data_IF_730050503498
#
_entry.id   IF_730050503498
#
_cell.length_a   1.000
_cell.length_b   1.000
_cell.length_c   1.000
_cell.angle_alpha   90.00
_cell.angle_beta   90.00
_cell.angle_gamma   90.00
#
_symmetry.space_group_name_H-M   'P 1'
#
loop_
_entity.id
_entity.type
_entity.pdbx_description
1 polymer ?
#
# COMPACT_ATOMS: atom_id res chain seq x y z
N UNK A 1 3.07 -9.32 62.96
CA UNK A 1 1.93 -9.51 62.34
C UNK A 1 1.82 -10.88 60.54
N UNK A 2 1.53 -11.83 61.23
CA UNK A 2 1.36 -13.37 60.17
C UNK A 2 0.31 -13.20 59.20
N UNK A 3 0.52 -13.24 58.33
CA UNK A 3 -1.00 -14.24 57.28
C UNK A 3 -0.35 -14.96 56.62
N UNK A 4 -0.44 -16.04 56.35
CA UNK A 4 0.16 -17.05 55.16
C UNK A 4 -1.09 -17.30 54.66
N UNK A 5 -1.06 -17.70 53.60
CA UNK A 5 -1.67 -18.70 52.46
C UNK A 5 -0.77 -19.17 51.86
N UNK A 6 -0.32 -20.60 52.44
CA UNK A 6 -0.38 -21.59 50.85
C UNK A 6 -1.44 -22.17 50.84
N UNK A 7 -1.78 -22.58 49.40
CA UNK A 7 -2.13 -23.80 48.78
C UNK A 7 -1.63 -24.22 47.53
N UNK A 8 -0.11 -24.93 47.38
CA UNK A 8 -0.77 -26.30 46.99
C UNK A 8 -1.94 -26.70 46.31
N UNK A 9 -1.52 -27.07 44.36
CA UNK A 9 -1.93 -27.96 44.18
C UNK A 9 -0.51 -28.47 42.97
N UNK A 10 -0.62 -29.63 42.75
CA UNK A 10 0.47 -30.32 42.43
C UNK A 10 0.33 -30.97 40.93
N UNK A 11 0.87 -30.80 40.34
CA UNK A 11 0.99 -31.08 38.48
C UNK A 11 1.33 -32.73 38.60
N UNK A 12 0.25 -33.63 38.30
CA UNK A 12 0.74 -34.61 38.17
C UNK A 12 1.06 -34.93 36.78
N UNK A 13 2.33 -35.78 35.98
CA UNK A 13 2.66 -36.00 35.28
C UNK A 13 1.87 -37.06 34.22
N UNK A 14 1.27 -36.61 32.92
CA UNK A 14 0.67 -37.75 32.16
C UNK A 14 1.47 -38.60 31.42
N UNK A 15 2.23 -39.30 31.62
CA UNK A 15 2.61 -40.48 30.83
C UNK A 15 1.72 -41.37 29.80
N UNK A 16 1.40 -41.44 29.58
CA UNK A 16 0.81 -42.49 28.30
C UNK A 16 1.80 -43.40 26.83
N UNK A 17 2.29 -44.16 27.67
CA UNK A 17 2.62 -44.73 26.27
C UNK A 17 1.69 -44.79 24.91
N UNK A 18 2.65 -44.38 23.43
CA UNK A 18 2.01 -44.74 22.75
C UNK A 18 3.08 -45.93 21.85
N UNK A 19 2.17 -47.53 21.83
CA UNK A 19 3.18 -48.32 21.63
C UNK A 19 3.64 -48.23 20.01
N UNK A 20 4.88 -48.26 19.31
CA UNK A 20 5.37 -48.58 18.43
C UNK A 20 4.52 -49.64 17.40
N UNK A 21 3.89 -49.15 16.47
CA UNK A 21 2.85 -50.35 15.59
C UNK A 21 3.77 -49.77 14.05
N UNK A 22 4.39 -51.05 13.61
CA UNK A 22 5.18 -51.82 12.34
C UNK A 22 4.79 -50.77 10.66
N UNK A 23 6.30 -50.50 10.66
CA UNK A 23 6.11 -50.26 9.14
C UNK A 23 6.36 -51.08 8.20
N UNK A 24 5.60 -51.62 7.67
CA UNK A 24 6.05 -52.91 6.58
C UNK A 24 6.82 -52.35 5.26
N UNK A 25 8.20 -52.32 5.25
CA UNK A 25 9.06 -52.37 4.06
C UNK A 25 8.11 -52.82 2.88
N UNK A 26 7.84 -52.17 1.87
CA UNK A 26 7.34 -52.24 0.11
C UNK A 26 8.83 -52.92 -0.33
N UNK A 27 9.50 -53.75 -0.66
CA UNK A 27 10.88 -54.10 -1.71
C UNK A 27 10.09 -53.77 -2.98
N UNK A 28 10.92 -52.99 -3.56
CA UNK A 28 10.89 -52.59 -4.79
C UNK A 28 11.22 -54.16 -6.34
N UNK A 29 9.86 -54.50 -6.52
CA UNK A 29 10.22 -55.44 -7.63
C UNK A 29 9.93 -54.98 -8.98
N UNK A 30 10.90 -54.88 -9.67
CA UNK A 30 10.54 -54.37 -11.17
C UNK A 30 10.10 -55.59 -11.76
N UNK A 31 9.12 -55.57 -12.55
CA UNK A 31 8.62 -56.41 -12.95
C UNK A 31 8.60 -56.16 -14.73
N UNK A 32 9.20 -56.30 -15.69
CA UNK A 32 9.05 -55.89 -16.87
C UNK A 32 8.33 -56.95 -17.95
N UNK A 33 7.58 -56.64 -18.33
CA UNK A 33 6.66 -57.45 -19.10
C UNK A 33 6.11 -56.63 -20.20
N UNK A 34 7.01 -57.03 -21.62
CA UNK A 34 6.79 -56.65 -23.08
C UNK A 34 5.35 -57.71 -23.39
N UNK A 35 5.00 -56.64 -24.14
CA UNK A 35 3.56 -57.16 -24.93
C UNK A 35 3.23 -56.31 -25.85
N UNK A 36 3.40 -56.76 -27.19
CA UNK A 36 3.13 -56.47 -28.09
C UNK A 36 1.69 -56.39 -28.57
N UNK A 37 0.49 -56.13 -28.73
CA UNK A 37 -0.86 -56.09 -29.25
C UNK A 37 -1.10 -54.90 -30.18
N UNK A 38 -1.64 -54.91 -31.17
CA UNK A 38 -2.13 -53.89 -32.55
C UNK A 38 -3.04 -53.20 -32.17
N UNK A 39 -3.18 -52.42 -33.07
CA UNK A 39 -4.30 -50.86 -33.24
C UNK A 39 -5.26 -51.09 -32.83
N UNK A 40 -6.21 -49.93 -32.39
CA UNK A 40 -6.71 -49.21 -33.45
C UNK A 40 -6.81 -47.81 -32.73
N UNK A 41 -6.58 -46.62 -33.79
CA UNK A 41 -6.58 -45.23 -33.56
C UNK A 41 -8.08 -44.93 -33.20
N UNK A 42 -7.77 -44.27 -32.02
CA UNK A 42 -8.90 -43.49 -31.74
C UNK A 42 -8.74 -41.95 -32.72
N UNK A 43 -9.87 -41.03 -33.51
CA UNK A 43 -10.11 -40.35 -33.82
C UNK A 43 -9.38 -39.03 -33.03
N UNK A 44 -8.93 -38.06 -33.21
CA UNK A 44 -8.53 -37.25 -32.76
C UNK A 44 -9.14 -36.03 -33.40
N UNK A 45 -10.44 -35.80 -32.83
CA UNK A 45 -11.57 -34.41 -32.29
C UNK A 45 -11.00 -33.84 -32.01
N UNK A 46 -10.40 -32.84 -32.83
CA UNK A 46 -9.97 -31.32 -32.65
C UNK A 46 -10.76 -30.57 -32.13
N UNK A 47 -11.05 -31.09 -30.12
CA UNK A 47 -11.70 -30.21 -29.60
C UNK A 47 -10.98 -29.07 -29.67
N UNK A 48 -11.25 -28.17 -30.41
CA UNK A 48 -11.10 -26.78 -30.59
C UNK A 48 -12.17 -26.28 -29.29
N UNK A 49 -11.65 -26.52 -27.59
CA UNK A 49 -12.04 -25.89 -26.83
C UNK A 49 -11.73 -24.23 -27.45
N UNK A 50 -12.60 -23.76 -27.86
CA UNK A 50 -12.65 -22.20 -27.70
C UNK A 50 -12.87 -22.12 -26.28
N UNK A 51 -11.35 -21.42 -26.13
CA UNK A 51 -11.20 -21.03 -24.81
C UNK A 51 -11.28 -19.72 -24.65
N UNK A 52 -12.92 -19.13 -24.96
CA UNK A 52 -13.74 -18.21 -24.91
C UNK A 52 -13.56 -17.47 -23.67
N UNK A 53 -12.28 -16.39 -23.92
CA UNK A 53 -12.00 -15.66 -22.56
C UNK A 53 -13.16 -15.14 -21.79
N UNK A 54 -13.66 -15.43 -21.13
CA UNK A 54 -15.47 -14.88 -20.51
C UNK A 54 -14.66 -14.24 -19.13
N UNK A 55 -13.69 -13.39 -19.41
CA UNK A 55 -13.31 -12.65 -18.31
C UNK A 55 -13.15 -11.54 -19.43
N UNK A 56 -14.72 -10.58 -19.29
CA UNK A 56 -14.17 -9.16 -19.84
C UNK A 56 -13.22 -8.70 -19.25
N UNK A 57 -12.05 -8.03 -20.17
CA UNK A 57 -10.79 -7.20 -18.99
C UNK A 57 -11.33 -6.66 -18.00
N UNK A 58 -11.35 -6.57 -17.10
CA UNK A 58 -11.63 -5.68 -15.85
C UNK A 58 -10.94 -4.57 -16.04
N UNK A 59 -10.13 -3.96 -17.28
CA UNK A 59 -9.84 -2.85 -18.47
C UNK A 59 -10.76 -1.77 -18.33
N UNK A 60 -12.40 -2.72 -18.73
CA UNK A 60 -13.58 -2.12 -18.78
C UNK A 60 -14.67 -1.58 -17.26
N UNK A 61 -14.01 -1.35 -16.55
CA UNK A 61 -14.99 -0.76 -15.33
C UNK A 61 -14.85 0.73 -15.31
N UNK A 62 -16.13 1.45 -15.70
CA UNK A 62 -15.63 3.11 -15.64
C UNK A 62 -15.36 3.40 -14.58
N UNK A 63 -15.53 2.62 -13.41
CA UNK A 63 -14.87 3.76 -11.82
C UNK A 63 -13.29 3.16 -11.45
N UNK A 64 -12.85 2.88 -12.64
CA UNK A 64 -11.32 2.70 -12.32
C UNK A 64 -10.79 3.85 -13.56
N UNK A 65 -11.45 4.11 -14.77
CA UNK A 65 -11.34 5.06 -16.10
C UNK A 65 -11.08 6.89 -15.76
N UNK A 66 -10.68 7.31 -15.87
CA UNK A 66 -9.91 8.66 -15.96
C UNK A 66 -10.94 9.72 -16.73
N UNK A 67 -12.24 10.64 -15.62
CA UNK A 67 -13.01 11.74 -17.00
C UNK A 67 -11.91 13.08 -17.27
N UNK A 68 -12.46 13.57 -17.87
CA UNK A 68 -12.09 14.91 -18.26
C UNK A 68 -11.96 15.59 -17.44
N UNK A 69 -12.68 15.37 -15.96
CA UNK A 69 -12.61 16.29 -14.61
C UNK A 69 -11.36 15.99 -14.16
N UNK A 70 -11.18 14.40 -13.96
CA UNK A 70 -10.52 14.04 -13.09
C UNK A 70 -8.92 14.75 -13.67
N UNK A 71 -8.85 14.74 -15.35
CA UNK A 71 -7.63 15.29 -16.25
C UNK A 71 -7.33 16.49 -16.09
N UNK A 72 -8.42 17.13 -15.97
CA UNK A 72 -8.38 18.84 -15.52
C UNK A 72 -7.62 19.40 -14.19
N UNK A 73 -8.32 18.73 -13.16
CA UNK A 73 -7.31 18.74 -11.92
C UNK A 73 -6.54 18.28 -11.71
N UNK A 74 -5.67 16.96 -12.46
CA UNK A 74 -4.42 16.63 -12.56
C UNK A 74 -3.77 17.92 -13.37
N UNK A 75 -3.66 18.47 -14.15
CA UNK A 75 -3.13 19.74 -15.00
C UNK A 75 -3.15 20.93 -14.17
N UNK A 76 -4.27 21.07 -13.62
CA UNK A 76 -4.09 22.35 -12.81
C UNK A 76 -3.18 22.30 -11.24
N UNK A 77 -3.02 20.71 -10.73
CA UNK A 77 -2.39 20.91 -9.52
C UNK A 77 -1.08 20.45 -9.92
N UNK A 78 -0.50 20.18 -11.46
CA UNK A 78 0.78 19.95 -12.13
C UNK A 78 0.90 21.35 -12.69
N UNK A 79 0.44 22.20 -13.38
CA UNK A 79 0.58 23.62 -13.26
C UNK A 79 1.11 24.50 -12.41
N UNK A 80 0.49 24.50 -11.21
CA UNK A 80 0.86 25.12 -9.58
C UNK A 80 1.88 24.07 -9.50
N UNK A 81 2.18 23.10 -9.28
CA UNK A 81 3.38 22.53 -8.84
C UNK A 81 4.50 23.11 -9.75
N UNK A 82 4.53 23.33 -10.83
CA UNK A 82 5.33 23.79 -11.55
C UNK A 82 5.86 25.14 -11.48
N UNK A 83 4.93 25.97 -11.53
CA UNK A 83 4.80 27.24 -11.20
C UNK A 83 6.23 27.66 -9.84
N UNK A 84 5.15 27.01 -8.74
CA UNK A 84 5.98 26.91 -7.56
C UNK A 84 7.56 26.50 -7.85
N UNK A 85 7.62 25.43 -8.20
CA UNK A 85 8.95 24.83 -8.52
C UNK A 85 10.19 26.04 -9.46
N UNK A 86 9.62 26.90 -10.50
CA UNK A 86 10.03 27.67 -11.23
C UNK A 86 10.36 28.57 -10.47
N UNK A 87 9.44 29.12 -9.97
CA UNK A 87 9.73 30.11 -8.67
C UNK A 87 10.80 29.83 -7.76
N UNK A 88 11.21 28.85 -7.39
CA UNK A 88 12.23 28.11 -6.54
C UNK A 88 13.59 28.09 -7.33
N UNK A 89 13.43 27.76 -8.67
CA UNK A 89 14.93 27.63 -9.69
C UNK A 89 14.96 28.88 -9.83
N UNK A 90 14.11 30.22 -10.43
CA UNK A 90 14.60 31.46 -10.84
C UNK A 90 14.96 32.23 -9.53
N UNK A 91 14.43 32.31 -8.51
CA UNK A 91 14.96 32.94 -7.47
C UNK A 91 16.21 32.56 -6.74
N UNK A 92 15.87 30.98 -6.64
CA UNK A 92 17.83 30.87 -6.45
C UNK A 92 18.74 30.69 -6.85
N UNK A 93 18.66 30.96 -8.94
CA UNK A 93 19.64 31.37 -9.41
C UNK A 93 19.74 33.14 -9.46
N UNK A 94 18.68 33.93 -9.31
CA UNK A 94 18.73 35.10 -9.26
C UNK A 94 19.34 35.79 -7.83
N UNK A 95 19.49 34.94 -6.81
CA UNK A 95 19.37 35.57 -5.54
C UNK A 95 21.14 34.56 -5.37
N UNK A 96 21.70 33.90 -5.95
CA UNK A 96 22.67 33.13 -6.36
C UNK A 96 22.91 32.02 -4.50
N UNK A 97 21.55 31.79 -4.37
CA UNK A 97 20.90 30.79 -2.83
C UNK A 97 20.53 29.78 -3.83
N UNK A 98 21.44 29.24 -4.34
CA UNK A 98 20.61 27.59 -4.77
C UNK A 98 20.77 26.70 -3.32
N UNK A 99 21.69 26.48 -2.47
CA UNK A 99 21.62 25.50 -1.39
C UNK A 99 20.44 25.93 -0.41
N UNK A 100 19.81 26.67 -0.24
CA UNK A 100 18.88 27.13 0.51
C UNK A 100 17.22 26.39 0.34
N UNK A 101 17.11 26.63 -0.90
CA UNK A 101 15.87 26.16 -1.87
C UNK A 101 15.78 24.29 -1.63
N UNK A 102 17.23 24.17 -2.55
CA UNK A 102 17.40 22.80 -2.45
C UNK A 102 17.36 21.90 -1.05
N UNK A 103 18.06 22.15 -0.05
CA UNK A 103 17.72 21.91 1.34
C UNK A 103 16.04 21.82 1.92
N UNK A 104 15.43 23.05 1.79
CA UNK A 104 14.34 22.71 1.89
C UNK A 104 13.33 22.52 1.44
N UNK A 105 13.52 21.94 0.21
CA UNK A 105 12.89 20.71 -0.61
C UNK A 105 13.34 19.08 -0.28
N UNK A 106 14.33 19.18 0.57
CA UNK A 106 15.22 17.81 0.92
C UNK A 106 14.53 17.62 1.97
N UNK A 107 13.98 18.48 3.26
CA UNK A 107 12.86 18.93 3.85
C UNK A 107 11.94 18.41 3.99
N UNK A 108 10.87 18.80 2.63
CA UNK A 108 9.79 18.77 2.27
C UNK A 108 9.68 17.77 1.41
N UNK A 109 10.52 16.55 0.98
CA UNK A 109 10.30 15.45 0.65
C UNK A 109 10.57 14.86 1.87
N UNK A 110 11.16 14.62 3.03
CA UNK A 110 11.60 13.73 4.28
C UNK A 110 9.92 14.42 4.96
N UNK A 111 9.34 15.49 4.73
CA UNK A 111 8.50 15.78 5.72
C UNK A 111 6.97 15.14 5.21
N UNK A 112 6.76 15.33 3.78
CA UNK A 112 6.11 14.49 2.99
C UNK A 112 5.72 13.32 2.91
N UNK A 113 6.78 12.37 2.98
CA UNK A 113 7.07 11.06 3.90
C UNK A 113 6.07 10.67 5.41
N UNK A 114 6.77 11.43 5.85
CA UNK A 114 6.23 11.53 7.51
C UNK A 114 4.33 11.77 7.52
N UNK A 115 3.66 13.00 6.48
CA UNK A 115 2.83 13.48 6.12
C UNK A 115 2.20 12.50 5.81
N UNK A 116 2.41 11.87 4.78
CA UNK A 116 1.82 10.54 3.78
C UNK A 116 1.33 9.61 4.86
N UNK A 117 2.44 8.81 6.15
CA UNK A 117 2.09 7.93 6.91
C UNK A 117 1.18 8.47 8.00
N UNK A 118 1.13 9.45 8.88
CA UNK A 118 0.16 10.55 9.56
C UNK A 118 -1.19 10.18 9.15
N UNK A 119 -1.51 10.47 8.03
CA UNK A 119 -2.75 10.27 7.00
C UNK A 119 -3.12 9.50 6.57
N UNK A 120 -2.13 8.21 6.33
CA UNK A 120 -2.47 6.59 6.02
C UNK A 120 -2.92 6.45 7.43
N UNK A 121 -2.26 6.36 8.43
CA UNK A 121 -2.34 5.73 9.60
C UNK A 121 -4.02 5.91 10.09
N UNK A 122 -4.31 7.29 10.46
CA UNK A 122 -5.73 8.37 10.43
C UNK A 122 -6.80 7.38 9.78
N UNK A 123 -6.51 7.41 8.34
CA UNK A 123 -7.93 6.88 7.88
C UNK A 123 -8.19 5.63 7.51
N UNK A 124 -6.90 4.73 7.78
CA UNK A 124 -7.49 3.34 8.32
C UNK A 124 -7.48 2.94 9.45
N UNK A 125 -7.44 4.21 10.37
CA UNK A 125 -7.62 3.43 12.17
C UNK A 125 -9.22 4.74 12.73
N UNK A 126 -9.80 5.13 12.01
CA UNK A 126 -10.94 6.12 12.31
C UNK A 126 -11.45 6.66 11.61
N UNK A 127 -12.83 6.79 11.98
CA UNK A 127 -14.01 7.35 10.54
C UNK A 127 -14.30 6.14 10.36
N UNK A 128 -15.78 6.62 9.14
CA UNK A 128 -16.19 5.86 8.15
C UNK A 128 -16.35 6.48 6.80
N UNK A 129 -17.44 5.93 5.57
CA UNK A 129 -17.95 6.70 4.65
C UNK A 129 -18.43 7.85 5.34
N UNK A 130 -19.22 8.18 6.25
CA UNK A 130 -20.23 9.41 6.70
C UNK A 130 -19.48 10.18 7.08
N UNK A 131 -17.90 10.14 7.44
CA UNK A 131 -16.99 11.33 8.03
C UNK A 131 -17.00 11.88 7.41
N UNK A 132 -17.34 13.78 7.81
CA UNK A 132 -17.33 14.35 7.06
C UNK A 132 -15.87 15.20 5.62
N UNK A 133 -16.03 15.21 4.71
CA UNK A 133 -14.90 16.13 4.40
C UNK A 133 -13.93 14.71 3.37
N UNK A 134 -13.71 13.76 4.34
CA UNK A 134 -12.49 12.96 3.71
C UNK A 134 -13.44 11.54 4.37
N UNK A 135 -14.86 11.20 4.36
CA UNK A 135 -15.53 9.57 4.14
C UNK A 135 -15.10 8.78 3.13
N UNK A 136 -15.20 9.46 2.25
CA UNK A 136 -14.82 8.93 0.41
C UNK A 136 -13.55 8.34 0.51
N UNK A 137 -11.86 9.26 1.00
CA UNK A 137 -11.33 8.27 1.08
C UNK A 137 -11.00 7.09 2.23
N UNK A 138 -11.75 7.37 3.49
CA UNK A 138 -11.14 6.47 4.34
C UNK A 138 -12.31 5.36 3.49
N UNK A 139 -13.32 5.03 3.19
CA UNK A 139 -13.91 4.21 2.54
C UNK A 139 -12.83 3.42 1.21
N UNK A 140 -12.36 4.32 0.28
CA UNK A 140 -11.72 3.90 -0.23
C UNK A 140 -9.93 3.26 -0.03
N UNK A 141 -9.32 4.04 0.99
CA UNK A 141 -8.11 3.30 1.96
C UNK A 141 -8.26 1.91 2.25
N UNK A 142 -9.61 1.83 3.29
CA UNK A 142 -10.11 0.56 4.06
C UNK A 142 -10.41 -0.33 2.93
N UNK A 143 -11.62 -0.10 1.76
CA UNK A 143 -11.39 -1.19 0.52
C UNK A 143 -10.20 -1.57 -0.17
N UNK A 144 -8.90 -0.62 -0.28
CA UNK A 144 -7.58 -0.87 -0.76
C UNK A 144 -7.47 -2.90 0.04
N UNK A 145 -6.96 -2.42 1.29
CA UNK A 145 -6.51 -3.97 1.83
C UNK A 145 -7.08 -4.93 1.29
N UNK A 146 -8.47 -4.77 1.11
CA UNK A 146 -9.94 -6.02 0.69
C UNK A 146 -9.63 -5.91 -0.84
N UNK A 147 -8.93 -5.27 -1.39
CA UNK A 147 -8.78 -5.51 -2.99
C UNK A 147 -7.42 -4.61 -3.85
N UNK A 148 -6.53 -4.98 -3.11
CA UNK A 148 -5.25 -3.99 -3.42
C UNK A 148 -4.71 -3.86 -5.33
N UNK A 149 -5.30 -4.63 -5.77
CA UNK A 149 -4.92 -5.10 -7.22
C UNK A 149 -5.53 -3.45 -7.75
N UNK A 150 -6.80 -3.10 -7.00
CA UNK A 150 -7.40 -1.82 -7.84
C UNK A 150 -6.67 -0.76 -8.16
N UNK A 151 -5.94 -0.28 -7.42
CA UNK A 151 -4.74 0.70 -7.80
C UNK A 151 -3.86 0.68 -8.05
N UNK A 152 -3.36 0.04 -8.66
CA UNK A 152 -2.68 -0.82 -10.23
C UNK A 152 -3.42 -0.50 -11.42
N UNK A 153 -4.79 -0.68 -11.34
CA UNK A 153 -5.07 -0.54 -12.50
C UNK A 153 -6.39 0.66 -12.83
N UNK A 154 -6.19 1.35 -11.92
CA UNK A 154 -6.94 2.80 -11.70
C UNK A 154 -5.99 3.43 -12.87
N UNK A 155 -6.50 4.53 -13.47
CA UNK A 155 -5.81 4.76 -14.80
C UNK A 155 -5.61 6.11 -13.58
N UNK A 156 -4.52 6.72 -14.25
CA UNK A 156 -3.29 7.74 -13.47
C UNK A 156 -3.99 9.44 -13.03
N UNK A 157 -4.86 9.77 -13.85
CA UNK A 157 -5.67 11.19 -13.42
C UNK A 157 -7.07 10.65 -12.52
N UNK A 158 -7.97 9.68 -12.86
CA UNK A 158 -8.22 9.27 -11.60
C UNK A 158 -7.43 8.62 -10.37
N UNK A 159 -6.47 7.93 -10.35
CA UNK A 159 -5.92 8.08 -9.19
C UNK A 159 -5.56 9.56 -8.59
N UNK A 160 -5.16 10.58 -9.22
CA UNK A 160 -4.49 11.37 -8.17
C UNK A 160 -5.54 12.86 -8.09
N UNK A 161 -6.22 12.68 -8.75
CA UNK A 161 -7.43 14.19 -9.33
C UNK A 161 -7.83 14.75 -7.69
N UNK A 162 -7.77 14.15 -6.61
CA UNK A 162 -8.64 14.63 -5.37
C UNK A 162 -7.10 15.49 -5.03
N UNK A 163 -6.24 14.60 -4.90
CA UNK A 163 -4.71 15.35 -4.12
C UNK A 163 -4.29 16.79 -5.11
N UNK A 164 -4.60 16.39 -6.68
CA UNK A 164 -4.23 17.21 -7.28
C UNK A 164 -5.26 18.63 -7.25
N UNK A 165 -6.54 18.30 -6.89
CA UNK A 165 -7.62 19.46 -6.44
C UNK A 165 -7.13 19.96 -5.01
N UNK A 166 -6.79 19.03 -4.55
CA UNK A 166 -6.27 19.62 -2.58
C UNK A 166 -4.63 20.70 -2.77
N UNK A 167 -4.24 20.63 -3.65
CA UNK A 167 -2.66 20.74 -3.87
C UNK A 167 -3.09 22.02 -4.90
N UNK A 168 -4.18 22.12 -6.11
CA UNK A 168 -4.46 23.74 -6.48
C UNK A 168 -5.22 24.60 -5.06
N UNK A 169 -5.88 24.00 -4.62
CA UNK A 169 -6.44 24.78 -3.93
C UNK A 169 -5.90 25.72 -2.54
N UNK A 170 -4.33 24.63 -1.76
CA UNK A 170 -3.44 24.94 -1.00
C UNK A 170 -1.87 25.06 -1.21
N UNK A 171 -1.83 25.49 -2.84
CA UNK A 171 -0.55 25.80 -2.89
C UNK A 171 -0.55 26.69 -4.17
N UNK A 172 -1.75 27.13 -5.37
CA UNK A 172 -1.72 28.10 -5.57
C UNK A 172 -1.82 29.73 -5.05
N UNK A 173 -2.66 29.91 -3.71
CA UNK A 173 -2.33 30.77 -3.54
C UNK A 173 -1.11 31.45 -2.78
N UNK A 174 -0.28 30.01 -1.76
CA UNK A 174 1.33 30.66 -1.85
C UNK A 174 1.52 31.11 -3.04
N UNK A 175 1.86 30.37 -4.13
CA UNK A 175 2.00 30.89 -5.71
C UNK A 175 1.98 32.36 -6.05
N UNK A 176 1.03 32.86 -5.66
CA UNK A 176 0.61 34.20 -5.64
C UNK A 176 0.65 34.70 -4.67
N UNK A 177 0.73 34.49 -3.45
CA UNK A 177 1.30 35.49 -2.38
C UNK A 177 2.85 35.87 -2.48
N UNK A 178 3.56 34.81 -2.49
CA UNK A 178 5.01 34.87 -2.15
C UNK A 178 5.71 34.34 -3.45
N UNK A 179 6.79 34.97 -3.37
CA UNK A 179 8.34 34.74 -4.55
C UNK A 179 9.48 33.95 -3.24
N UNK A 180 9.33 33.63 -2.49
CA UNK A 180 10.70 33.52 -1.92
C UNK A 180 11.03 32.15 -2.68
N UNK A 181 12.26 31.93 -2.44
CA UNK A 181 12.90 30.54 -3.65
C UNK A 181 13.20 29.62 -2.60
N UNK A 182 12.86 29.68 -1.52
CA UNK A 182 13.38 28.65 -0.14
C UNK A 182 12.20 28.09 0.10
N UNK A 183 10.93 28.99 0.52
CA UNK A 183 9.54 28.60 0.02
C UNK A 183 9.04 27.88 -0.64
N UNK A 184 9.35 27.92 -1.80
CA UNK A 184 9.12 28.08 -2.62
C UNK A 184 9.38 26.39 -3.05
N UNK A 185 10.83 25.88 -2.71
CA UNK A 185 11.77 25.02 -3.08
C UNK A 185 10.66 24.14 -2.14
N UNK A 186 10.62 24.47 -0.86
CA UNK A 186 10.13 23.13 0.15
C UNK A 186 8.48 23.00 -0.23
N UNK A 187 7.76 23.41 -0.49
CA UNK A 187 6.15 23.84 -1.17
C UNK A 187 6.04 22.98 -2.39
N UNK A 188 7.33 23.54 -3.48
CA UNK A 188 7.18 22.14 -4.65
C UNK A 188 6.91 20.93 -4.26
N UNK A 189 8.11 20.72 -3.56
CA UNK A 189 9.16 19.14 -3.17
C UNK A 189 7.92 18.58 -2.85
N UNK A 190 6.95 18.67 -1.17
CA UNK A 190 6.11 18.33 -0.52
C UNK A 190 5.13 18.60 -0.95
N UNK A 191 4.59 19.08 -1.44
CA UNK A 191 3.69 18.70 -2.76
C UNK A 191 3.16 18.14 -3.53
N UNK A 192 4.18 18.02 -4.55
CA UNK A 192 4.59 16.99 -5.44
C UNK A 192 4.29 15.73 -4.80
N UNK A 193 4.99 15.44 -3.68
CA UNK A 193 5.30 14.23 -3.21
C UNK A 193 4.30 14.08 -2.43
N UNK A 194 3.36 14.61 -2.19
CA UNK A 194 1.85 14.60 -1.57
C UNK A 194 0.73 14.09 -2.64
N UNK A 195 0.92 14.79 -3.96
CA UNK A 195 0.07 14.87 -4.83
C UNK A 195 0.21 13.18 -5.72
N UNK A 196 1.84 12.93 -5.64
CA UNK A 196 1.94 11.81 -6.60
C UNK A 196 1.63 10.52 -5.70
N UNK A 197 1.90 10.57 -4.41
CA UNK A 197 1.46 9.54 -3.15
C UNK A 197 1.11 8.05 -3.61
N UNK A 198 -0.25 8.87 -3.98
CA UNK A 198 -0.75 7.80 -4.42
C UNK A 198 -0.59 7.08 -5.75
N UNK A 199 0.41 7.34 -7.09
CA UNK A 199 1.52 6.91 -7.78
C UNK A 199 2.73 5.41 -7.38
N UNK A 200 2.82 6.35 -6.27
CA UNK A 200 4.04 5.87 -5.93
C UNK A 200 3.52 4.20 -4.87
N UNK A 201 2.29 4.81 -4.24
CA UNK A 201 1.60 3.66 -3.68
C UNK A 201 1.17 2.82 -5.14
N UNK A 202 0.53 2.76 -5.84
CA UNK A 202 0.63 2.17 -6.95
C UNK A 202 1.69 1.12 -7.23
N UNK A 203 2.39 1.84 -7.13
CA UNK A 203 4.17 1.38 -7.72
C UNK A 203 4.51 0.16 -7.02
N UNK A 204 4.17 0.59 -5.50
CA UNK A 204 4.71 -0.64 -4.42
C UNK A 204 3.65 -1.76 -4.44
N UNK A 205 2.77 -1.75 -5.82
CA UNK A 205 1.93 -3.10 -5.31
C UNK A 205 1.97 -3.40 -7.07
N UNK A 206 3.37 -3.04 -7.65
CA UNK A 206 3.68 -3.64 -9.01
C UNK A 206 4.91 -4.61 -9.29
N UNK A 207 4.93 -5.54 -9.61
CA UNK A 207 6.29 -6.72 -10.07
C UNK A 207 6.80 -5.81 -10.38
N UNK A 208 8.16 -5.54 -10.34
CA UNK A 208 9.18 -5.26 -11.12
C UNK A 208 9.46 -5.33 -12.78
N UNK A 209 8.95 -6.41 -13.08
CA UNK A 209 9.36 -6.95 -14.65
C UNK A 209 8.20 -5.55 -15.47
N UNK A 210 6.64 -5.08 -14.67
CA UNK A 210 5.64 -4.63 -14.81
C UNK A 210 5.92 -3.13 -14.76
N UNK A 211 6.95 -2.62 -14.05
CA UNK A 211 7.24 -1.22 -14.08
C UNK A 211 8.37 -0.46 -14.77
N UNK A 212 8.24 0.57 -15.29
CA UNK A 212 9.19 1.51 -15.94
C UNK A 212 10.62 1.05 -15.23
N UNK A 213 11.67 1.06 -15.67
CA UNK A 213 13.31 0.69 -15.16
C UNK A 213 13.07 1.69 -14.17
N UNK A 214 13.24 2.91 -14.21
CA UNK A 214 13.40 3.95 -13.58
C UNK A 214 12.71 4.21 -12.25
N UNK A 215 11.46 3.94 -12.23
CA UNK A 215 10.84 3.28 -11.27
C UNK A 215 11.04 2.37 -9.93
N UNK A 216 11.53 0.90 -10.71
CA UNK A 216 12.60 0.37 -9.78
C UNK A 216 13.63 0.72 -9.82
N UNK A 217 14.63 1.64 -9.69
CA UNK A 217 16.29 1.97 -9.72
C UNK A 217 15.19 2.63 -8.75
N UNK A 218 14.22 3.63 -8.54
CA UNK A 218 14.01 4.29 -7.55
C UNK A 218 13.88 4.13 -6.27
N UNK A 219 12.54 3.25 -6.21
CA UNK A 219 12.38 2.12 -5.55
C UNK A 219 13.42 0.96 -4.14
N UNK A 220 14.74 0.56 -5.45
CA UNK A 220 15.72 -0.14 -4.92
C UNK A 220 16.70 1.13 -4.50
N UNK A 221 16.69 2.30 -4.24
CA UNK A 221 17.67 3.24 -3.89
C UNK A 221 16.53 3.80 -2.60
N UNK A 222 15.71 3.63 -2.09
CA UNK A 222 14.85 3.95 -1.21
C UNK A 222 14.23 5.42 -1.62
N UNK A 223 13.99 5.95 -2.47
CA UNK A 223 13.68 7.39 -2.90
C UNK A 223 12.24 6.97 -3.29
N UNK A 224 11.49 5.90 -3.54
CA UNK A 224 10.07 5.21 -3.26
C UNK A 224 9.67 4.43 -2.94
N UNK A 225 8.44 4.19 -1.99
CA UNK A 225 8.28 3.01 -1.51
C UNK A 225 8.68 1.65 -2.10
N UNK A 226 9.33 0.82 -1.27
CA UNK A 226 9.44 -0.44 -2.23
C UNK A 226 8.05 -1.40 -2.16
N UNK A 227 7.85 -2.32 -2.95
CA UNK A 227 6.91 -3.19 -2.75
C UNK A 227 7.32 -4.25 -1.75
N UNK A 228 8.34 -4.45 -1.38
CA UNK A 228 8.48 -5.34 -0.19
C UNK A 228 7.70 -4.31 1.33
N UNK A 229 8.79 -2.96 1.33
CA UNK A 229 8.40 -2.01 2.81
C UNK A 229 6.04 -1.94 2.64
N UNK A 230 5.74 -1.27 1.38
CA UNK A 230 4.34 -1.40 1.20
C UNK A 230 3.63 -3.28 1.49
N UNK A 231 4.12 -4.38 1.39
CA UNK A 231 3.64 -5.42 1.19
C UNK A 231 3.64 -5.65 2.55
N UNK A 232 4.34 -5.27 3.99
CA UNK A 232 4.33 -5.09 5.11
C UNK A 232 3.31 -4.75 5.69
N UNK A 233 2.71 -3.71 5.28
CA UNK A 233 1.80 -3.22 6.36
C UNK A 233 0.59 -3.45 5.25
N UNK A 234 0.22 -4.36 4.57
CA UNK A 234 -1.14 -5.42 4.02
C UNK A 234 -0.55 -6.42 4.68
N UNK A 235 -0.35 -7.05 5.56
CA UNK A 235 -0.57 -8.03 6.54
C UNK A 235 -0.72 -7.60 7.92
N UNK A 236 -1.54 -8.59 8.42
CA UNK A 236 -1.69 -8.72 9.78
C UNK A 236 -0.77 -8.22 10.82
N UNK A 237 -1.26 -7.38 12.07
CA UNK A 237 -1.81 -6.72 12.05
C UNK A 237 -2.42 -5.10 11.64
N UNK A 238 -2.26 -4.88 10.31
CA UNK A 238 -2.45 -3.90 9.48
C UNK A 238 -2.17 -2.42 10.29
N UNK A 239 -0.90 -2.52 11.32
CA UNK A 239 -0.48 -1.71 11.87
C UNK A 239 0.71 -0.80 12.07
N UNK A 240 1.39 -1.26 10.29
CA UNK A 240 2.75 -0.59 10.60
C UNK A 240 2.88 -0.27 8.75
N UNK A 241 4.11 0.25 8.78
CA UNK A 241 4.71 0.39 7.70
C UNK A 241 3.58 1.84 6.72
N UNK A 242 3.54 2.59 7.31
CA UNK A 242 2.23 3.34 6.80
C UNK A 242 2.46 4.38 5.34
N UNK A 243 3.81 4.98 5.76
CA UNK A 243 4.45 5.88 4.99
C UNK A 243 4.41 5.26 3.36
N UNK A 244 3.87 6.19 2.54
CA UNK A 244 3.90 5.51 0.70
C UNK A 244 4.54 6.40 -0.15
N UNK A 245 5.42 7.40 0.46
CA UNK A 245 5.85 8.15 -0.36
C UNK A 245 7.61 7.84 -0.78
N UNK A 246 8.72 7.50 0.51
CA UNK A 246 9.43 6.56 0.38
C UNK A 246 9.84 5.56 1.59
N UNK A 247 8.75 5.58 2.28
CA UNK A 247 8.99 4.79 3.43
C UNK A 247 9.99 4.91 4.34
N UNK A 248 10.87 6.21 4.20
CA UNK A 248 11.83 6.78 5.20
C UNK A 248 11.64 6.76 6.87
N UNK A 249 10.19 7.25 6.75
CA UNK A 249 10.00 7.18 8.23
C UNK A 249 9.12 5.97 9.18
N UNK A 250 9.44 4.83 8.27
CA UNK A 250 8.50 3.84 8.67
C UNK A 250 9.02 2.91 10.15
N UNK A 251 10.56 2.81 9.67
CA UNK A 251 11.17 1.81 10.72
C UNK A 251 11.20 2.89 12.10
N UNK A 252 11.55 4.18 11.86
CA UNK A 252 11.97 5.03 12.87
C UNK A 252 10.02 5.34 13.62
N UNK A 253 8.93 5.32 13.00
CA UNK A 253 7.81 5.00 13.46
C UNK A 253 7.40 3.71 14.31
N UNK A 254 7.47 2.91 13.65
CA UNK A 254 6.95 1.37 13.86
C UNK A 254 8.42 1.04 15.14
N UNK A 255 9.40 1.51 15.58
CA UNK A 255 10.35 1.13 16.57
C UNK A 255 10.34 1.68 17.65
N UNK A 256 9.54 3.32 17.36
CA UNK A 256 9.46 3.67 18.73
C UNK A 256 7.53 4.14 19.19
N UNK A 257 6.96 2.88 18.41
CA UNK A 257 5.64 2.71 18.43
C UNK A 257 4.63 3.95 18.36
N UNK A 258 5.03 4.95 17.27
CA UNK A 258 4.62 6.63 17.42
C UNK A 258 3.01 6.46 17.36
N UNK A 259 2.81 5.62 16.52
CA UNK A 259 1.31 5.20 16.30
C UNK A 259 0.35 4.63 17.40
N UNK A 260 1.21 3.97 18.25
CA UNK A 260 0.17 2.84 19.31
C UNK A 260 0.41 3.99 20.22
N UNK A 261 1.07 4.78 20.94
CA UNK A 261 1.23 6.19 21.65
C UNK A 261 -0.26 7.18 21.33
N UNK A 262 -0.13 7.40 20.40
CA UNK A 262 -1.00 7.96 19.66
C UNK A 262 -2.65 7.72 20.01
N UNK A 263 -2.62 6.39 19.67
CA UNK A 263 -3.62 5.67 19.55
C UNK A 263 -4.35 5.53 21.20
N UNK A 264 -3.49 5.02 21.91
CA UNK A 264 -3.62 5.10 23.80
C UNK A 264 -3.44 6.72 24.40
N UNK A 265 -3.24 7.84 23.33
CA UNK A 265 -4.29 8.64 23.97
C UNK A 265 -5.17 9.33 23.35
N UNK A 266 -5.73 8.87 21.79
CA UNK A 266 -6.68 9.72 21.72
C UNK A 266 -7.70 8.48 22.23
N UNK A 267 -7.60 7.22 22.48
CA UNK A 267 -8.53 6.01 23.56
C UNK A 267 -8.97 7.19 24.78
N UNK A 268 -7.51 7.28 25.60
CA UNK A 268 -7.89 7.26 27.01
C UNK A 268 -8.52 9.10 26.95
N UNK A 269 -8.21 9.63 26.15
CA UNK A 269 -8.81 11.20 26.10
C UNK A 269 -10.47 11.78 25.57
N UNK A 270 -10.40 10.80 24.39
CA UNK A 270 -11.20 10.91 23.65
C UNK A 270 -13.13 9.32 23.68
N UNK A 271 -12.18 8.23 24.41
CA UNK A 271 -12.83 6.97 24.17
C UNK A 271 -12.89 6.56 22.89
N UNK A 272 -12.25 6.93 21.85
CA UNK A 272 -12.18 6.81 20.34
C UNK A 272 -10.63 5.29 20.49
N UNK A 273 -11.32 4.02 20.19
CA UNK A 273 -10.63 3.14 19.89
C UNK A 273 -10.22 2.65 18.18
N UNK A 274 -9.10 2.75 18.03
CA UNK A 274 -8.40 2.77 16.15
C UNK A 274 -8.86 0.77 16.18
N UNK A 275 -9.34 1.17 14.74
CA UNK A 275 -9.61 -0.09 14.01
C UNK A 275 -8.25 -1.14 14.13
N UNK A 276 -7.04 -0.81 14.25
CA UNK A 276 -5.94 -1.83 14.16
C UNK A 276 -5.69 -2.47 15.56
N UNK A 277 -6.99 -2.47 16.38
CA UNK A 277 -6.70 -3.15 17.86
C UNK A 277 -7.81 -4.60 17.38
N UNK A 278 -8.94 -4.37 16.61
CA UNK A 278 -9.60 -5.48 16.30
C UNK A 278 -8.97 -6.70 15.63
N UNK A 279 -9.19 -7.50 16.15
CA UNK A 279 -8.84 -8.72 15.03
C UNK A 279 -8.99 -8.85 13.30
N UNK A 280 -8.33 -8.80 12.71
CA UNK A 280 -8.59 -8.39 11.73
C UNK A 280 -9.86 -9.50 10.75
N UNK A 281 -10.88 -8.58 10.38
CA UNK A 281 -11.78 -9.21 9.84
C UNK A 281 -11.90 -9.47 8.21
N UNK A 282 -13.16 -9.46 7.63
CA UNK A 282 -12.85 -9.84 6.19
C UNK A 282 -12.72 -8.76 5.33
N UNK A 283 -12.98 -7.49 6.11
CA UNK A 283 -12.70 -6.03 5.58
C UNK A 283 -11.44 -5.71 5.42
N UNK A 284 -10.57 -6.15 5.77
CA UNK A 284 -8.71 -6.21 5.98
C UNK A 284 -8.08 -7.49 4.72
N UNK A 285 -8.58 -8.32 4.85
CA UNK A 285 -8.57 -9.64 3.90
C UNK A 285 -8.32 -9.36 2.34
N UNK A 286 -7.12 -9.77 2.10
CA UNK A 286 -7.36 -9.83 0.43
C UNK A 286 -8.26 -10.61 -0.21
N UNK A 287 -9.47 -10.49 -0.95
CA UNK A 287 -10.20 -11.54 -1.67
C UNK A 287 -9.21 -11.81 -2.55
N UNK A 288 -8.46 -13.05 -2.50
CA UNK A 288 -8.21 -14.40 -3.38
C UNK A 288 -9.18 -14.94 -4.37
N UNK A 289 -8.85 -14.40 -5.76
CA UNK A 289 -9.93 -15.37 -6.46
C UNK A 289 -9.78 -16.84 -6.46
N UNK A 290 -10.83 -17.13 -5.53
CA UNK A 290 -11.18 -18.58 -5.19
C UNK A 290 -11.71 -19.13 -6.55
N UNK A 291 -11.68 -18.60 -7.73
CA UNK A 291 -12.02 -19.23 -8.74
C UNK A 291 -10.61 -20.09 -9.38
N UNK A 292 -9.69 -19.79 -9.67
CA UNK A 292 -8.50 -20.48 -10.17
C UNK A 292 -7.93 -21.30 -9.86
N UNK A 293 -8.75 -22.25 -8.90
CA UNK A 293 -7.90 -23.50 -8.11
C UNK A 293 -8.78 -25.23 -7.98
N UNK A 294 -9.85 -24.68 -8.97
CA UNK A 294 -10.80 -26.21 -9.82
C UNK A 294 -10.76 -26.17 -11.30
N UNK A 295 -9.93 -26.51 -11.75
CA UNK A 295 -10.73 -26.83 -13.02
C UNK A 295 -8.35 -27.71 -13.63
#
# INVERSE_FOLDING_TARGET
MAVSFQTKYPLRPITNNISRTNRPSLLHVRVTCSATTTKPQPIREKLVVEKRFLNPPLSNDPTLQSTWTHRLWVAAGCTTLLASLAKSITGGVGSHLWLEPALAGYVGYILADLGSGVYHWAIDNYGDESTPLVGAQIEAFQGHHKWPWTITRRQFANNLHALARVITFTVLPLDLAFNDPVVHGFVSTFAFCIMFSQQFHAWAHGTKSKLPPLVVALQDMGVLVSRKEHGEHHRAPYNNNYCIVSGAWNKVLDESKAFEVLEMALYFKLGVRPRSWSEPNSEWTEETDLSSSQV
#
